data_IF_898941155903
#
_entry.id   IF_898941155903
#
_cell.length_a   1.000
_cell.length_b   1.000
_cell.length_c   1.000
_cell.angle_alpha   90.00
_cell.angle_beta   90.00
_cell.angle_gamma   90.00
#
_symmetry.space_group_name_H-M   'P 1'
#
loop_
_entity.id
_entity.type
_entity.pdbx_description
1 polymer ?
#
# COMPACT_ATOMS: atom_id res chain seq x y z
N UNK A 1 16.69 -4.49 -14.93
CA UNK A 1 15.70 -4.24 -14.32
C UNK A 1 14.60 -2.42 -14.58
N UNK A 2 14.00 -2.37 -15.63
CA UNK A 2 13.15 -1.40 -15.82
C UNK A 2 12.38 -0.57 -14.58
N UNK A 3 12.72 0.58 -13.99
CA UNK A 3 12.03 1.25 -12.96
C UNK A 3 10.65 1.46 -13.61
N UNK A 4 9.67 1.01 -12.83
CA UNK A 4 8.30 1.85 -13.71
C UNK A 4 8.07 3.36 -12.78
N UNK A 5 8.04 3.30 -11.43
CA UNK A 5 8.07 4.77 -11.28
C UNK A 5 9.05 4.10 -9.31
N UNK A 6 9.19 5.81 -8.83
CA UNK A 6 10.15 6.26 -8.04
C UNK A 6 8.60 6.67 -6.95
N UNK A 7 8.49 6.66 -5.62
CA UNK A 7 7.76 6.83 -4.35
C UNK A 7 8.90 7.32 -3.18
N UNK A 8 9.70 7.95 -2.94
CA UNK A 8 10.10 8.41 -2.23
C UNK A 8 11.59 7.51 -2.17
N UNK A 9 11.62 6.51 -1.29
CA UNK A 9 12.79 5.54 -0.70
C UNK A 9 12.10 4.66 -1.43
N UNK A 10 11.20 4.28 -2.29
CA UNK A 10 10.62 3.18 -3.23
C UNK A 10 10.22 3.16 -4.40
N UNK A 11 10.95 2.14 -4.87
CA UNK A 11 11.53 2.16 -6.20
C UNK A 11 10.16 0.71 -6.96
N UNK A 12 9.62 0.81 -7.71
CA UNK A 12 8.48 -0.03 -8.26
C UNK A 12 9.14 -0.35 -9.88
N UNK A 13 8.78 -1.88 -9.83
CA UNK A 13 9.53 -2.52 -10.93
C UNK A 13 8.51 -3.50 -11.39
N UNK A 14 7.93 -3.64 -12.52
CA UNK A 14 7.30 -4.78 -13.53
C UNK A 14 8.05 -5.65 -13.65
N UNK A 15 8.01 -6.91 -13.14
CA UNK A 15 8.58 -8.06 -13.39
C UNK A 15 7.42 -9.26 -13.79
N UNK A 16 7.79 -10.46 -14.50
CA UNK A 16 7.29 -11.55 -15.05
C UNK A 16 7.91 -12.48 -13.67
N UNK A 17 6.89 -12.97 -13.25
CA UNK A 17 6.80 -14.26 -12.09
C UNK A 17 6.20 -15.86 -12.75
N UNK A 18 6.73 -16.57 -12.36
CA UNK A 18 6.34 -18.14 -12.49
C UNK A 18 5.54 -18.14 -11.37
N UNK A 19 3.97 -18.45 -11.61
CA UNK A 19 3.10 -19.16 -11.03
C UNK A 19 3.21 -20.45 -10.32
N UNK A 20 2.32 -20.58 -9.79
CA UNK A 20 2.33 -22.16 -9.09
C UNK A 20 1.29 -23.03 -10.50
N UNK A 21 0.86 -22.57 -11.12
CA UNK A 21 0.35 -23.03 -12.64
C UNK A 21 1.07 -23.09 -13.38
N UNK A 22 2.44 -22.40 -12.80
CA UNK A 22 3.17 -22.45 -14.04
C UNK A 22 3.61 -21.63 -15.24
N UNK A 23 2.29 -20.40 -15.04
CA UNK A 23 2.18 -19.48 -16.25
C UNK A 23 3.54 -18.14 -15.45
N UNK A 24 3.49 -17.28 -16.91
CA UNK A 24 3.93 -16.07 -16.64
C UNK A 24 3.07 -15.06 -15.54
N UNK A 25 3.45 -14.90 -14.52
CA UNK A 25 2.09 -13.60 -14.52
C UNK A 25 3.16 -12.33 -14.41
N UNK A 26 2.63 -11.31 -14.72
CA UNK A 26 3.04 -9.76 -14.48
C UNK A 26 3.09 -9.56 -12.54
N UNK A 27 3.57 -9.27 -12.23
CA UNK A 27 3.75 -8.93 -10.71
C UNK A 27 4.78 -7.31 -10.58
N UNK A 28 4.49 -6.40 -9.37
CA UNK A 28 5.14 -5.66 -9.29
C UNK A 28 5.93 -6.04 -7.81
N UNK A 29 7.60 -5.62 -8.02
CA UNK A 29 8.23 -5.47 -6.88
C UNK A 29 8.72 -4.37 -6.55
N UNK A 30 8.41 -4.50 -5.41
CA UNK A 30 8.94 -3.03 -4.82
C UNK A 30 10.10 -3.00 -4.01
N UNK A 31 11.15 -2.23 -4.13
CA UNK A 31 12.27 -2.13 -3.37
C UNK A 31 12.71 -0.71 -2.81
N UNK A 32 13.50 -0.88 -1.81
CA UNK A 32 14.12 0.10 -1.23
C UNK A 32 14.84 0.87 -2.32
N UNK A 33 14.44 1.87 -2.33
CA UNK A 33 15.96 3.07 -3.05
C UNK A 33 17.20 3.05 -2.45
N UNK A 34 17.12 3.04 -1.58
CA UNK A 34 18.28 3.32 -0.35
C UNK A 34 19.62 2.10 -0.69
N UNK A 35 20.63 2.91 -0.77
CA UNK A 35 22.01 1.81 -0.36
C UNK A 35 21.75 1.09 0.57
N UNK A 36 21.39 1.73 1.57
CA UNK A 36 21.52 1.26 3.24
C UNK A 36 19.68 1.23 3.35
N UNK A 37 18.81 1.00 3.38
CA UNK A 37 17.82 1.04 3.66
C UNK A 37 17.64 1.35 5.21
N UNK A 38 17.02 2.28 5.80
CA UNK A 38 16.39 2.36 7.22
C UNK A 38 15.38 1.47 7.76
N UNK A 39 15.92 0.88 9.21
CA UNK A 39 14.48 0.19 10.01
C UNK A 39 13.39 0.59 9.40
N UNK A 40 13.00 1.88 9.49
CA UNK A 40 11.19 2.26 9.26
C UNK A 40 10.99 1.80 7.73
N UNK A 41 11.69 2.49 6.70
CA UNK A 41 11.77 1.74 5.50
C UNK A 41 11.36 0.27 5.14
N UNK A 42 12.19 -0.54 5.70
CA UNK A 42 12.12 -1.95 5.81
C UNK A 42 10.63 -2.54 6.30
N UNK A 43 10.54 -1.58 7.28
CA UNK A 43 9.26 -1.69 8.51
C UNK A 43 7.89 -1.64 7.50
N UNK A 44 8.11 -0.76 6.78
CA UNK A 44 6.94 -0.20 5.97
C UNK A 44 6.59 -1.54 5.14
N UNK A 45 7.70 -2.10 4.30
CA UNK A 45 7.03 -3.41 3.56
C UNK A 45 6.91 -4.35 3.90
N UNK A 46 7.39 -4.92 5.15
CA UNK A 46 6.70 -5.96 6.23
C UNK A 46 5.64 -5.84 6.72
N UNK A 47 4.86 -4.03 7.57
CA UNK A 47 3.88 -3.67 7.28
C UNK A 47 3.03 -3.97 6.24
N UNK A 48 3.08 -3.58 5.30
CA UNK A 48 1.71 -4.08 4.41
C UNK A 48 1.78 -5.29 3.66
N UNK A 49 3.11 -6.30 3.63
CA UNK A 49 3.27 -7.70 3.70
C UNK A 49 2.04 -8.31 4.67
N UNK A 50 1.88 -7.95 6.03
CA UNK A 50 1.30 -7.80 7.31
C UNK A 50 -0.84 -7.59 7.28
N UNK A 51 -0.69 -6.61 6.04
CA UNK A 51 -1.76 -6.36 5.67
C UNK A 51 -2.51 -7.28 4.44
N UNK A 52 -1.96 -8.32 4.14
CA UNK A 52 -2.50 -9.09 2.51
C UNK A 52 -3.48 -9.86 2.96
N UNK A 53 -4.04 -9.69 4.24
CA UNK A 53 -5.47 -10.93 4.27
C UNK A 53 -6.64 -9.81 4.95
N UNK A 54 -6.62 -8.35 5.02
CA UNK A 54 -7.32 -7.84 5.09
C UNK A 54 -7.54 -7.09 3.47
N UNK A 55 -6.67 -7.19 2.74
CA UNK A 55 -6.50 -6.59 0.78
C UNK A 55 -7.13 -6.83 0.30
N UNK A 56 -8.26 -6.83 -0.93
CA UNK A 56 -8.92 -7.31 -1.60
C UNK A 56 -8.53 -6.82 -2.91
N UNK A 57 -8.54 -7.36 -4.26
CA UNK A 57 -7.93 -6.97 -5.40
C UNK A 57 -8.64 -6.28 -6.06
N UNK A 58 -10.09 -6.26 -5.61
CA UNK A 58 -10.90 -5.02 -6.09
C UNK A 58 -10.50 -3.61 -5.54
N UNK A 59 -9.94 -3.35 -4.38
CA UNK A 59 -9.78 -1.64 -3.95
C UNK A 59 -8.34 -1.78 -3.84
N UNK A 60 -7.25 -3.00 -3.61
CA UNK A 60 -6.44 -2.49 -2.92
C UNK A 60 -5.23 -3.59 -3.94
N UNK A 61 -3.86 -3.17 -4.47
CA UNK A 61 -3.01 -4.09 -5.02
C UNK A 61 -2.33 -4.96 -3.80
N UNK A 62 -3.18 -6.09 -3.71
CA UNK A 62 -2.86 -7.39 -3.26
C UNK A 62 -0.81 -7.36 -2.96
N UNK A 63 -0.66 -7.84 -1.74
CA UNK A 63 0.67 -8.76 -1.37
C UNK A 63 0.74 -9.78 -1.45
N UNK A 64 1.60 -10.25 -2.13
CA UNK A 64 2.14 -11.68 -2.78
C UNK A 64 2.93 -12.39 -2.01
N UNK A 65 4.09 -11.71 -1.59
CA UNK A 65 4.91 -12.09 -1.13
C UNK A 65 6.15 -11.23 -0.56
N UNK A 66 6.58 -11.30 0.24
CA UNK A 66 7.94 -10.49 1.32
C UNK A 66 9.40 -11.34 1.26
N UNK A 67 10.13 -11.08 0.33
CA UNK A 67 11.64 -11.50 -0.28
C UNK A 67 12.50 -11.02 0.29
N UNK A 68 13.47 -11.41 1.42
CA UNK A 68 14.70 -11.20 1.71
C UNK A 68 15.97 -12.10 1.49
N UNK A 69 16.45 -11.41 0.68
CA UNK A 69 17.61 -11.90 -0.03
C UNK A 69 19.10 -10.94 0.52
N UNK A 70 19.96 -11.19 1.40
CA UNK A 70 20.41 -10.30 2.39
C UNK A 70 19.85 -9.37 2.81
N UNK A 71 20.90 -8.48 2.29
CA UNK A 71 20.67 -6.87 2.64
C UNK A 71 19.45 -6.36 2.29
N UNK A 72 19.24 -6.80 0.71
CA UNK A 72 17.51 -6.11 0.25
C UNK A 72 16.33 -6.97 0.47
N UNK A 73 15.38 -6.14 0.85
CA UNK A 73 14.15 -6.94 1.50
C UNK A 73 13.15 -6.22 0.30
N UNK A 74 12.35 -7.21 -0.43
CA UNK A 74 11.62 -6.73 -1.71
C UNK A 74 10.17 -6.90 -1.28
N UNK A 75 8.81 -6.87 -1.55
CA UNK A 75 7.87 -6.90 -1.64
C UNK A 75 6.66 -7.08 -3.00
N UNK A 76 6.59 -8.19 -3.24
CA UNK A 76 6.24 -8.53 -4.14
C UNK A 76 4.57 -8.56 -4.37
N UNK A 77 4.01 -7.70 -5.26
CA UNK A 77 2.61 -6.79 -5.41
C UNK A 77 1.91 -7.80 -7.00
N UNK A 78 0.80 -8.10 -6.75
CA UNK A 78 -0.40 -8.56 -7.55
C UNK A 78 -0.01 -7.19 -8.84
N UNK A 79 0.30 -7.62 -9.79
CA UNK A 79 0.02 -6.27 -11.22
C UNK A 79 -1.35 -6.73 -11.73
N UNK A 80 -1.77 -5.54 -11.94
CA UNK A 80 -3.57 -5.39 -12.31
C UNK A 80 -2.84 -4.81 -13.64
N UNK A 81 -1.92 -4.02 -14.50
CA UNK A 81 -1.99 -3.60 -15.41
C UNK A 81 -2.32 -2.28 -15.02
N UNK A 82 -2.19 -1.64 -14.13
CA UNK A 82 -2.60 -0.12 -13.42
C UNK A 82 -1.48 0.76 -13.84
N UNK A 83 -1.19 2.00 -13.76
CA UNK A 83 -0.22 3.06 -13.91
C UNK A 83 -0.42 3.86 -12.42
N UNK A 84 0.29 4.55 -12.20
CA UNK A 84 -0.18 5.52 -11.18
C UNK A 84 -0.31 6.78 -11.51
N UNK A 85 -1.50 7.29 -10.54
CA UNK A 85 -2.04 8.82 -11.18
C UNK A 85 -1.15 9.63 -11.31
N UNK A 86 -0.22 9.35 -10.41
CA UNK A 86 1.35 10.58 -10.39
C UNK A 86 1.26 10.78 -11.59
N UNK A 87 1.30 9.63 -12.26
CA UNK A 87 1.97 10.16 -14.20
C UNK A 87 1.13 10.56 -14.96
N UNK A 88 -0.17 10.76 -14.84
CA UNK A 88 -1.32 11.48 -15.13
C UNK A 88 -1.54 13.22 -14.88
N UNK A 89 -0.62 13.28 -13.76
CA UNK A 89 -0.87 14.44 -13.36
C UNK A 89 0.55 15.73 -14.68
N UNK A 90 -0.07 17.22 -14.35
CA UNK A 90 0.69 17.76 -15.11
C UNK A 90 -0.10 18.22 -16.25
N UNK A 91 -1.00 17.74 -16.96
CA UNK A 91 -2.11 18.07 -17.83
C UNK A 91 -3.51 18.26 -17.21
N UNK A 92 -3.93 19.37 -18.06
CA UNK A 92 -5.50 19.71 -17.61
C UNK A 92 -6.21 18.04 -18.06
N UNK A 93 -7.12 18.39 -16.86
CA UNK A 93 -7.91 17.04 -16.59
C UNK A 93 -9.19 17.65 -16.91
N UNK A 94 -9.88 16.46 -18.11
CA UNK A 94 -11.56 16.63 -18.63
C UNK A 94 -11.87 16.44 -17.52
N UNK A 95 -13.23 17.59 -17.10
CA UNK A 95 -13.52 17.33 -15.47
C UNK A 95 -14.89 16.13 -15.54
N UNK A 96 -14.97 15.03 -16.51
CA UNK A 96 -15.65 13.64 -16.33
C UNK A 96 -14.80 12.81 -16.15
N UNK A 97 -13.06 12.86 -16.31
CA UNK A 97 -12.23 11.81 -16.28
C UNK A 97 -12.10 12.02 -14.77
N UNK A 98 -11.86 13.62 -14.26
CA UNK A 98 -12.01 14.02 -13.09
C UNK A 98 -12.85 13.46 -11.88
N UNK A 99 -13.96 13.50 -12.29
CA UNK A 99 -15.01 13.16 -11.73
C UNK A 99 -15.25 11.32 -11.47
N UNK A 100 -14.85 10.58 -12.95
CA UNK A 100 -14.36 9.33 -12.42
C UNK A 100 -13.70 8.45 -11.76
N UNK A 101 -12.46 9.31 -11.61
CA UNK A 101 -11.58 9.02 -10.84
C UNK A 101 -11.88 9.54 -9.23
N UNK A 102 -12.79 10.85 -9.04
CA UNK A 102 -12.99 10.92 -7.82
C UNK A 102 -13.64 10.30 -6.79
N UNK A 103 -14.77 9.23 -8.02
CA UNK A 103 -15.67 8.57 -7.43
C UNK A 103 -15.13 6.99 -7.41
N UNK A 104 -13.85 6.77 -8.01
CA UNK A 104 -13.30 5.29 -7.75
C UNK A 104 -12.43 5.64 -6.64
N UNK A 105 -11.77 6.56 -6.16
CA UNK A 105 -10.86 7.25 -5.23
C UNK A 105 -11.80 6.69 -3.84
N UNK A 106 -12.91 7.42 -4.14
CA UNK A 106 -13.75 7.57 -2.71
C UNK A 106 -14.39 6.05 -2.44
N UNK A 107 -14.77 5.25 -3.60
CA UNK A 107 -15.27 4.21 -3.25
C UNK A 107 -14.03 2.99 -2.51
N UNK A 108 -12.83 3.32 -3.22
CA UNK A 108 -11.73 2.53 -2.81
C UNK A 108 -11.58 2.86 -1.29
N UNK A 109 -11.27 4.05 -1.26
CA UNK A 109 -11.32 4.44 0.32
C UNK A 109 -12.41 3.86 1.19
N UNK A 110 -13.64 4.04 0.73
CA UNK A 110 -14.54 3.50 1.52
C UNK A 110 -14.66 2.30 1.99
N UNK A 111 -14.21 1.22 1.08
CA UNK A 111 -13.74 -0.23 0.85
C UNK A 111 -12.84 -0.74 1.86
N UNK A 112 -11.52 0.65 1.96
CA UNK A 112 -10.83 0.23 3.22
C UNK A 112 -11.15 0.70 4.31
N UNK A 113 -11.97 1.74 4.80
CA UNK A 113 -12.81 2.12 5.85
C UNK A 113 -13.65 0.67 6.42
N UNK A 114 -14.54 0.41 5.79
CA UNK A 114 -15.26 -0.86 6.01
C UNK A 114 -14.17 -2.03 6.15
N UNK A 115 -13.05 -2.05 6.12
CA UNK A 115 -12.05 -3.31 6.48
C UNK A 115 -11.57 -2.81 7.53
N UNK A 116 -11.76 -1.61 8.43
CA UNK A 116 -11.63 -1.45 9.54
C UNK A 116 -10.01 -1.26 9.67
N UNK A 117 -9.83 -0.51 7.86
CA UNK A 117 -7.96 0.25 8.05
C UNK A 117 -8.74 1.71 7.56
N UNK A 118 -7.09 2.55 8.02
CA UNK A 118 -7.02 3.50 7.84
C UNK A 118 -5.92 4.05 7.20
N UNK A 119 -5.74 4.53 5.77
CA UNK A 119 -4.39 4.22 4.65
C UNK A 119 -3.43 4.94 5.25
N UNK A 120 -3.74 6.57 5.74
CA UNK A 120 -2.59 7.49 6.24
C UNK A 120 -1.44 7.77 5.23
N UNK A 121 -1.66 7.18 3.92
CA UNK A 121 -1.07 7.81 2.95
C UNK A 121 -1.12 8.00 1.56
N UNK A 122 -2.64 8.85 1.26
CA UNK A 122 -3.17 9.00 -0.05
C UNK A 122 -2.62 10.25 -0.65
N UNK A 123 -1.89 9.68 -1.39
CA UNK A 123 -1.29 10.84 -2.79
C UNK A 123 -1.75 9.77 -3.86
N UNK A 124 -1.36 10.72 -5.08
CA UNK A 124 -1.05 10.19 -6.60
C UNK A 124 -0.80 9.15 -7.23
N UNK A 125 0.84 8.89 -6.23
CA UNK A 125 1.45 8.04 -6.51
C UNK A 125 1.26 6.37 -5.93
N UNK A 126 0.23 6.46 -5.13
CA UNK A 126 -0.17 5.13 -4.52
C UNK A 126 -1.66 5.31 -4.72
N UNK A 127 -2.15 6.15 -6.22
CA UNK A 127 -3.96 5.31 -6.52
C UNK A 127 -3.21 4.91 -7.84
N UNK A 128 -3.48 3.98 -8.10
CA UNK A 128 -3.20 3.31 -9.69
C UNK A 128 -4.67 3.45 -10.17
N UNK A 129 -4.80 3.23 -11.16
CA UNK A 129 -5.60 3.79 -12.40
C UNK A 129 -5.21 3.31 -13.63
N UNK A 130 -6.27 2.21 -13.83
CA UNK A 130 -6.57 1.77 -15.26
C UNK A 130 -8.16 2.09 -16.08
N UNK A 131 -8.01 1.73 -17.71
CA UNK A 131 -9.49 2.12 -18.19
C UNK A 131 -9.89 3.49 -17.86
N UNK A 132 -9.13 4.61 -18.16
CA UNK A 132 -9.57 5.61 -17.97
C UNK A 132 -10.17 6.01 -16.94
N UNK A 133 -10.11 5.66 -15.62
CA UNK A 133 -10.00 5.94 -14.25
C UNK A 133 -11.21 4.65 -14.03
N UNK A 134 -11.81 3.91 -14.55
CA UNK A 134 -13.21 2.66 -14.91
C UNK A 134 -12.21 1.82 -13.63
N UNK A 135 -11.16 1.33 -13.33
CA UNK A 135 -10.46 0.67 -12.40
C UNK A 135 -9.71 1.65 -11.16
N UNK A 136 -9.94 1.41 -10.18
CA UNK A 136 -8.68 2.13 -9.21
C UNK A 136 -8.40 1.51 -7.74
N UNK A 137 -7.34 1.12 -7.89
CA UNK A 137 -6.89 0.64 -6.80
C UNK A 137 -5.77 1.09 -6.05
N UNK A 138 -5.36 0.76 -4.57
CA UNK A 138 -4.50 1.51 -3.31
C UNK A 138 -3.30 0.79 -3.80
N UNK A 139 -2.49 1.55 -3.18
CA UNK A 139 -1.17 0.90 -2.99
C UNK A 139 -0.56 1.34 -1.75
N UNK A 140 0.79 1.58 -0.81
CA UNK A 140 1.56 2.34 -0.07
C UNK A 140 0.92 2.04 0.65
N UNK A 141 0.54 1.00 1.55
CA UNK A 141 -0.10 0.57 2.82
C UNK A 141 0.88 0.31 4.06
N UNK A 142 2.01 0.77 4.33
CA UNK A 142 3.14 0.72 4.69
C UNK A 142 3.09 1.43 6.23
N UNK A 143 2.23 2.53 6.23
CA UNK A 143 1.92 2.73 7.38
C UNK A 143 0.68 2.78 7.81
N UNK A 144 -0.33 2.42 7.13
CA UNK A 144 -1.57 2.18 7.32
C UNK A 144 -2.26 1.89 9.04
N UNK A 145 -3.18 2.39 9.71
CA UNK A 145 -3.68 1.37 10.61
C UNK A 145 -4.95 0.59 10.80
N UNK A 146 -5.09 -0.11 11.74
CA UNK A 146 -6.20 -0.50 12.00
C UNK A 146 -7.08 0.27 13.23
N UNK A 147 -8.24 0.24 12.81
CA UNK A 147 -9.18 1.29 13.66
C UNK A 147 -9.20 1.59 14.81
N UNK A 148 -8.99 0.00 15.46
CA UNK A 148 -9.07 -0.31 16.37
C UNK A 148 -7.79 0.41 17.05
N UNK A 149 -6.77 -0.01 16.77
CA UNK A 149 -5.22 0.88 17.30
C UNK A 149 -5.40 2.15 17.12
N UNK A 150 -5.87 2.81 15.95
CA UNK A 150 -6.11 4.24 16.19
C UNK A 150 -6.96 4.62 17.23
N UNK A 151 -7.92 4.38 17.50
CA UNK A 151 -9.21 4.83 18.83
C UNK A 151 -8.59 4.02 20.32
N UNK A 152 -7.71 3.02 20.11
CA UNK A 152 -6.75 3.03 21.92
C UNK A 152 -5.44 3.91 21.82
N UNK A 153 -5.02 4.70 20.49
CA UNK A 153 -3.86 5.86 20.55
C UNK A 153 -4.90 6.82 20.87
N UNK A 154 -5.62 7.28 20.77
CA UNK A 154 -6.65 8.12 20.98
C UNK A 154 -7.48 8.42 22.83
N UNK A 155 -7.07 6.73 22.92
CA UNK A 155 -7.24 7.18 24.87
C UNK A 155 -6.65 7.09 25.64
N UNK A 156 -6.80 8.57 26.15
CA UNK A 156 -5.42 9.15 27.47
C UNK A 156 -5.34 7.83 28.36
N UNK A 157 -6.75 7.13 28.67
CA UNK A 157 -6.77 6.38 29.82
C UNK A 157 -6.46 4.64 29.89
N UNK A 158 -6.24 4.24 28.93
CA UNK A 158 -5.63 3.29 27.97
C UNK A 158 -4.33 2.60 28.84
N UNK A 159 -3.07 3.53 29.23
CA UNK A 159 -2.30 3.68 29.91
C UNK A 159 -1.29 3.56 30.79
N UNK A 160 -2.69 3.53 31.92
CA UNK A 160 -2.37 3.35 33.14
C UNK A 160 -2.82 2.18 33.74
N UNK A 161 -2.52 1.11 34.12
CA UNK A 161 -2.83 -0.25 35.05
C UNK A 161 -1.48 -0.93 34.88
N UNK A 162 -0.75 -1.28 36.15
CA UNK A 162 -1.44 -1.12 37.63
C UNK A 162 0.63 -0.93 37.92
N UNK A 163 0.39 -0.27 38.95
CA UNK A 163 0.90 0.33 40.02
C UNK A 163 0.36 -0.40 41.55
N UNK A 164 0.20 -1.58 42.06
CA UNK A 164 -0.31 -1.62 42.97
C UNK A 164 0.42 -2.15 44.04
N UNK A 165 -0.05 -1.09 45.01
CA UNK A 165 1.27 -0.62 45.78
C UNK A 165 0.26 -1.87 47.04
N UNK A 166 1.04 -3.03 47.55
CA UNK A 166 0.80 -3.56 48.66
C UNK A 166 2.03 -2.84 50.11
N UNK A 167 1.36 -2.23 50.64
CA UNK A 167 2.11 -2.47 52.04
C UNK A 167 1.19 -3.12 53.25
N UNK A 168 2.11 -3.14 54.16
CA UNK A 168 1.39 -3.33 55.41
C UNK A 168 1.51 -2.08 56.14
#
# INVERSE_FOLDING_TARGET
>A
MEVLWEDGDRVFHRQRRRGADGKWNPVLVVLSALEYPTPSSLGRLDHEYGLKDELDSAWAVRPLELVRDGSRTMLVLEDPGSEPLARRLGTAMETGLFLRLAIGIAAALGSVHQRGLVHKDIKPANILVKDKGAEVRLTGFGIASRLSRERQALDPRSGRGNACLHGP
#
